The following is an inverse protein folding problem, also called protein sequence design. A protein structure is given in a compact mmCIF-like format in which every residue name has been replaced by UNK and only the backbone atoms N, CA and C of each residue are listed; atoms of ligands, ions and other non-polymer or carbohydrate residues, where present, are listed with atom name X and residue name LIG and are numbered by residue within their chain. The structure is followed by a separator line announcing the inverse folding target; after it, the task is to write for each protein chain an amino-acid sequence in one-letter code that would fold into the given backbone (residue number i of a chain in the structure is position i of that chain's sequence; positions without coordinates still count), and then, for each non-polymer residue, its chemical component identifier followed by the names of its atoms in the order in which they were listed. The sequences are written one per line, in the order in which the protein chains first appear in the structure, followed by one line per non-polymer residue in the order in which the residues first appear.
data_IF_191690604097
#
_entry.id   IF_191690604097
#
_cell.length_a   1.000
_cell.length_b   1.000
_cell.length_c   1.000
_cell.angle_alpha   90.00
_cell.angle_beta   90.00
_cell.angle_gamma   90.00
#
_symmetry.space_group_name_H-M   'P 1'
#
loop_
_entity.id
_entity.type
_entity.pdbx_description
1 polymer ?
#
# COMPACT_ATOMS: atom_id res chain seq x y z
N UNK A 1 -10.62 -10.17 -14.10
CA UNK A 1 -12.09 -8.71 -14.30
C UNK A 1 -12.16 -8.17 -13.28
N UNK A 2 -12.08 -8.56 -11.79
CA UNK A 2 -12.17 -8.01 -10.11
C UNK A 2 -10.81 -6.89 -10.56
N UNK A 3 -10.11 -7.03 -10.40
CA UNK A 3 -8.81 -6.20 -10.56
C UNK A 3 -9.19 -4.56 -11.45
N UNK A 4 -9.91 -4.63 -12.05
CA UNK A 4 -9.87 -3.31 -13.04
C UNK A 4 -10.65 -2.19 -12.77
N UNK A 5 -11.68 -2.76 -11.56
CA UNK A 5 -12.42 -2.26 -10.61
C UNK A 5 -12.06 -1.86 -9.09
N UNK A 6 -11.89 -2.65 -8.54
CA UNK A 6 -11.08 -2.84 -7.33
C UNK A 6 -9.37 -1.97 -6.99
N UNK A 7 -8.87 -2.35 -8.63
CA UNK A 7 -7.30 -1.26 -8.08
C UNK A 7 -7.42 -0.05 -8.08
N UNK A 8 -8.24 1.01 -8.94
CA UNK A 8 -8.66 2.32 -8.79
C UNK A 8 -9.56 3.11 -7.48
N UNK A 9 -10.34 2.02 -7.12
CA UNK A 9 -10.55 2.38 -6.07
C UNK A 9 -9.50 2.60 -4.77
N UNK A 10 -9.24 0.86 -4.82
CA UNK A 10 -8.03 1.14 -3.79
C UNK A 10 -6.95 2.09 -4.01
N UNK A 11 -6.60 2.35 -4.66
CA UNK A 11 -5.65 3.38 -5.00
C UNK A 11 -5.86 4.80 -4.44
N UNK A 12 -7.38 5.27 -4.99
CA UNK A 12 -8.07 6.27 -4.44
C UNK A 12 -8.19 6.18 -3.11
N UNK A 13 -8.70 5.10 -1.81
CA UNK A 13 -8.49 5.30 -0.74
C UNK A 13 -7.05 5.41 -0.18
N UNK A 14 -5.72 4.99 -0.77
CA UNK A 14 -4.47 4.81 0.02
C UNK A 14 -4.25 6.34 -0.37
N UNK A 15 -4.85 7.10 -1.67
CA UNK A 15 -4.12 8.25 -1.74
C UNK A 15 -5.03 9.28 -0.75
N UNK A 16 -6.17 9.28 -0.41
CA UNK A 16 -6.76 9.46 0.88
C UNK A 16 -6.00 9.37 2.30
N UNK A 17 -5.86 8.38 2.03
CA UNK A 17 -5.20 8.16 3.86
C UNK A 17 -3.87 8.02 3.86
N UNK A 18 -3.16 8.78 2.66
CA UNK A 18 -1.88 8.91 2.83
C UNK A 18 -2.01 10.50 3.47
N UNK A 19 -2.85 10.92 2.74
CA UNK A 19 -2.82 12.49 2.52
C UNK A 19 -3.09 13.14 4.01
N UNK A 20 -3.56 12.30 5.23
CA UNK A 20 -3.54 12.43 6.47
C UNK A 20 -2.66 12.62 7.26
N UNK A 21 -1.24 12.32 6.35
CA UNK A 21 0.12 11.90 7.01
C UNK A 21 1.18 12.66 6.54
N UNK A 22 0.58 13.71 5.46
CA UNK A 22 1.60 15.19 4.79
C UNK A 22 1.77 14.15 3.21
N UNK A 23 1.37 13.09 2.97
CA UNK A 23 2.03 12.83 1.80
C UNK A 23 0.99 13.53 0.68
N UNK A 24 1.52 13.59 -0.63
CA UNK A 24 0.33 14.23 -2.00
C UNK A 24 -0.30 12.87 -2.36
N UNK A 25 -1.81 13.62 -2.83
CA UNK A 25 -2.47 12.47 -3.48
C UNK A 25 -2.46 12.33 -4.56
N UNK A 26 -0.73 12.17 -5.17
CA UNK A 26 -0.38 11.67 -6.49
C UNK A 26 0.51 10.59 -6.25
N UNK A 27 0.47 9.89 -7.56
CA UNK A 27 1.40 8.77 -7.75
C UNK A 27 2.77 9.17 -6.90
N UNK A 28 3.50 10.28 -7.11
CA UNK A 28 4.77 10.23 -6.96
C UNK A 28 4.61 10.15 -4.86
N UNK A 29 3.24 11.01 -4.45
CA UNK A 29 2.89 10.76 -3.00
C UNK A 29 2.99 9.14 -2.26
N UNK A 30 2.66 8.33 -3.15
CA UNK A 30 2.21 7.10 -3.19
C UNK A 30 3.57 6.25 -2.83
N UNK A 31 4.29 6.52 -3.97
CA UNK A 31 6.16 6.04 -3.85
C UNK A 31 6.54 6.64 -2.77
N UNK A 32 6.61 8.41 -2.65
CA UNK A 32 7.29 8.44 -1.11
C UNK A 32 6.86 7.75 0.21
N UNK A 33 5.45 7.51 0.36
CA UNK A 33 4.70 6.50 1.18
C UNK A 33 5.17 5.28 1.16
N UNK A 34 5.01 4.64 0.52
CA UNK A 34 6.36 3.17 -0.10
C UNK A 34 7.12 3.27 0.61
N UNK A 35 8.07 3.84 0.31
CA UNK A 35 9.58 4.44 0.56
C UNK A 35 9.32 4.26 2.08
N UNK A 36 8.94 5.72 2.92
CA UNK A 36 9.03 5.69 4.15
C UNK A 36 8.25 3.89 4.99
N UNK A 37 7.20 3.35 4.68
CA UNK A 37 7.05 2.50 4.79
C UNK A 37 7.95 1.11 5.37
N UNK A 38 9.16 0.98 4.06
CA UNK A 38 10.09 -0.03 4.06
C UNK A 38 10.94 0.70 4.56
N UNK A 39 11.24 1.67 4.73
CA UNK A 39 12.30 2.56 6.36
C UNK A 39 11.83 1.82 7.17
N UNK A 40 10.96 2.26 7.76
CA UNK A 40 9.66 1.83 9.07
C UNK A 40 10.14 0.08 9.19
N UNK A 41 9.91 -0.42 8.25
CA UNK A 41 9.96 -1.94 8.04
C UNK A 41 11.09 -2.85 9.00
N UNK A 42 12.16 -1.92 9.06
CA UNK A 42 13.81 -2.60 9.37
C UNK A 42 13.58 -2.36 10.87
N UNK A 43 12.82 -1.70 11.62
CA UNK A 43 13.10 -1.32 12.86
C UNK A 43 11.71 -1.60 13.24
N UNK A 44 10.83 -2.34 12.76
CA UNK A 44 9.64 -2.05 13.43
C UNK A 44 8.46 -3.28 12.51
N UNK A 45 8.69 -4.31 13.51
CA UNK A 45 8.01 -5.76 12.99
C UNK A 45 6.19 -5.84 12.85
N UNK A 46 5.73 -4.76 13.54
CA UNK A 46 4.55 -5.01 13.21
C UNK A 46 3.87 -3.82 11.95
N UNK A 47 4.65 -3.67 11.69
CA UNK A 47 4.58 -2.61 10.50
C UNK A 47 4.98 -3.06 9.15
N UNK A 48 5.77 -3.81 9.75
CA UNK A 48 6.30 -5.33 8.90
C UNK A 48 5.08 -6.01 8.50
N UNK A 49 4.39 -6.37 9.96
CA UNK A 49 3.23 -7.39 9.54
C UNK A 49 2.12 -6.80 8.86
N UNK A 50 1.88 -5.66 9.04
CA UNK A 50 0.68 -4.96 8.58
C UNK A 50 0.91 -4.51 6.58
N UNK A 51 2.40 -4.10 6.33
CA UNK A 51 2.69 -4.41 4.66
C UNK A 51 2.70 -5.65 4.34
N UNK A 52 3.06 -6.39 4.61
CA UNK A 52 2.76 -7.88 4.35
C UNK A 52 1.16 -8.04 4.03
N UNK A 53 0.12 -7.78 4.64
CA UNK A 53 -1.14 -7.84 5.11
C UNK A 53 -1.45 -7.18 3.58
N UNK A 54 -1.40 -6.22 3.84
CA UNK A 54 -1.77 -5.12 2.63
C UNK A 54 -1.39 -6.00 1.24
N UNK A 55 0.34 -6.43 0.94
CA UNK A 55 0.30 -6.69 -0.31
C UNK A 55 -0.37 -7.66 -0.49
N UNK A 56 -0.75 -8.47 0.75
CA UNK A 56 -1.55 -9.63 0.23
C UNK A 56 -2.85 -9.27 -0.62
N UNK A 57 -3.53 -8.68 0.38
CA UNK A 57 -5.07 -7.63 -0.20
C UNK A 57 -4.73 -7.84 -1.47
N UNK A 58 -3.63 -6.54 -2.15
CA UNK A 58 -3.81 -6.18 -3.53
C UNK A 58 -2.95 -6.72 -4.59
N UNK A 59 -2.71 -8.08 -4.30
CA UNK A 59 -2.12 -8.98 -5.12
C UNK A 59 -2.45 -10.54 -4.72
N UNK A 60 -3.90 -10.85 -5.52
CA UNK A 60 -4.32 -12.11 -4.95
C UNK A 60 -4.14 -12.97 -5.55
N UNK A 61 -3.13 -13.05 -6.37
CA UNK A 61 -2.61 -14.33 -6.81
C UNK A 61 -1.21 -14.70 -7.04
N UNK A 62 -1.03 -15.15 -5.40
CA UNK A 62 0.39 -15.16 -4.99
C UNK A 62 -0.28 -16.75 -4.24
N UNK A 63 -1.39 -17.29 -4.85
CA UNK A 63 -1.36 -18.67 -3.55
C UNK A 63 -1.17 -19.46 -5.10
N UNK A 64 0.06 -19.93 -4.46
CA UNK A 64 0.84 -21.51 -4.95
C UNK A 64 0.45 -21.67 -6.42
N UNK A 65 1.40 -22.02 -7.44
CA UNK A 65 2.18 -23.22 -7.81
C UNK A 65 3.66 -23.40 -7.56
#
# INVERSE_FOLDING_TARGET
RHMQFVFPIATQILMDVISNYGFSKSGEGVIQFTLAVRRMERNDEEIKRLNTQLKTYFLPNLETS
#
